data_IF_832688841142
#
_entry.id   IF_832688841142
#
_cell.length_a   1.000
_cell.length_b   1.000
_cell.length_c   1.000
_cell.angle_alpha   90.00
_cell.angle_beta   90.00
_cell.angle_gamma   90.00
#
_symmetry.space_group_name_H-M   'P 1'
#
loop_
_entity.id
_entity.type
_entity.pdbx_description
1 polymer ?
#
# COMPACT_ATOMS: atom_id res chain seq x y z
N UNK A 1 10.40 -5.53 -5.01
CA UNK A 1 11.61 -4.79 -5.53
C UNK A 1 11.71 -4.90 -7.31
N UNK A 2 11.28 -3.83 -7.44
CA UNK A 2 11.90 -3.47 -9.00
C UNK A 2 13.05 -3.75 -9.66
N UNK A 3 13.52 -4.18 -10.31
CA UNK A 3 14.58 -4.17 -11.30
C UNK A 3 14.56 -4.26 -12.93
N UNK A 4 15.84 -4.53 -12.94
CA UNK A 4 15.81 -4.89 -14.81
C UNK A 4 17.56 -5.20 -14.82
N UNK A 5 17.62 -6.11 -15.97
CA UNK A 5 18.87 -6.80 -16.66
C UNK A 5 19.50 -5.80 -17.23
N UNK A 6 20.70 -5.92 -17.79
CA UNK A 6 22.03 -4.91 -18.20
C UNK A 6 21.75 -6.34 -19.28
N UNK A 7 22.19 -5.63 -20.64
CA UNK A 7 21.47 -6.03 -21.92
C UNK A 7 23.17 -5.79 -22.59
N UNK A 8 23.91 -5.10 -21.83
CA UNK A 8 25.32 -4.50 -22.35
C UNK A 8 25.42 -3.55 -23.64
N UNK A 9 24.12 -3.36 -24.16
CA UNK A 9 23.74 -2.44 -25.28
C UNK A 9 23.42 -1.25 -24.66
N UNK A 10 22.04 -1.18 -24.47
CA UNK A 10 20.98 0.36 -23.92
C UNK A 10 21.53 0.44 -22.35
N UNK A 11 21.49 1.65 -22.62
CA UNK A 11 21.47 2.48 -21.59
C UNK A 11 20.91 2.33 -20.22
N UNK A 12 20.57 2.45 -19.39
CA UNK A 12 19.78 2.25 -17.87
C UNK A 12 18.60 2.97 -18.22
N UNK A 13 18.36 4.16 -18.95
CA UNK A 13 17.01 5.20 -19.63
C UNK A 13 16.53 4.17 -20.24
N UNK A 14 16.86 4.02 -21.48
CA UNK A 14 15.98 3.11 -22.02
C UNK A 14 15.69 1.37 -22.27
N UNK A 15 16.28 1.02 -21.01
CA UNK A 15 15.97 -0.36 -20.50
C UNK A 15 14.82 0.26 -19.45
N UNK A 16 14.72 1.59 -18.69
CA UNK A 16 13.16 1.77 -17.86
C UNK A 16 12.47 1.73 -18.96
N UNK A 17 12.60 2.65 -19.87
CA UNK A 17 11.43 3.22 -21.16
C UNK A 17 10.96 1.85 -21.71
N UNK A 18 11.14 0.60 -21.69
CA UNK A 18 11.21 -0.59 -22.03
C UNK A 18 10.89 -1.33 -20.65
N UNK A 19 10.69 -1.26 -19.84
CA UNK A 19 10.46 -2.10 -18.70
C UNK A 19 9.10 -2.29 -18.00
N UNK A 20 8.33 -3.15 -17.97
CA UNK A 20 6.52 -3.37 -18.06
C UNK A 20 6.00 -2.52 -16.92
N UNK A 21 6.48 -1.96 -15.74
CA UNK A 21 6.03 -1.41 -14.78
C UNK A 21 6.80 0.31 -14.71
N UNK A 22 8.29 0.37 -14.54
CA UNK A 22 8.67 1.75 -14.84
C UNK A 22 8.77 2.56 -15.75
N UNK A 23 8.28 2.19 -17.37
CA UNK A 23 7.70 2.69 -18.28
C UNK A 23 6.76 4.19 -17.72
N UNK A 24 6.12 3.17 -16.66
CA UNK A 24 4.85 4.46 -16.03
C UNK A 24 5.48 5.26 -14.71
N UNK A 25 6.34 5.31 -14.69
CA UNK A 25 6.56 6.32 -13.82
C UNK A 25 8.52 6.80 -14.19
N UNK A 26 8.23 7.50 -15.06
CA UNK A 26 9.44 8.04 -15.85
C UNK A 26 10.43 9.24 -15.27
N UNK A 27 9.34 10.03 -14.96
CA UNK A 27 9.75 11.01 -14.03
C UNK A 27 10.44 10.57 -12.96
N UNK A 28 10.03 9.76 -12.09
CA UNK A 28 10.58 9.34 -10.59
C UNK A 28 11.96 8.49 -10.94
N UNK A 29 11.96 7.69 -12.04
CA UNK A 29 12.84 7.00 -12.59
C UNK A 29 14.38 7.76 -13.04
N UNK A 30 13.91 8.63 -13.74
CA UNK A 30 14.87 10.34 -14.00
C UNK A 30 15.67 10.11 -12.96
N UNK A 31 14.78 11.09 -11.59
CA UNK A 31 15.51 11.76 -10.47
C UNK A 31 15.90 10.52 -9.63
N UNK A 32 15.16 9.44 -9.20
CA UNK A 32 16.26 7.98 -8.78
C UNK A 32 17.45 7.84 -8.92
N UNK A 33 17.69 7.70 -10.02
CA UNK A 33 18.78 7.44 -10.91
C UNK A 33 19.77 8.11 -12.23
N UNK A 34 19.47 9.60 -12.11
CA UNK A 34 19.90 11.23 -12.80
C UNK A 34 20.93 10.33 -12.68
N UNK A 35 22.45 10.03 -11.80
CA UNK A 35 23.34 9.57 -11.76
C UNK A 35 24.10 8.51 -12.96
N UNK A 36 23.44 7.35 -13.47
CA UNK A 36 23.38 6.33 -13.92
C UNK A 36 22.23 6.43 -15.40
N UNK A 37 21.90 7.47 -15.61
CA UNK A 37 20.72 7.04 -16.58
C UNK A 37 21.62 7.07 -18.14
N UNK A 38 22.54 7.44 -18.21
CA UNK A 38 23.33 6.86 -19.54
C UNK A 38 24.25 6.02 -19.62
N UNK A 39 24.38 5.11 -18.48
CA UNK A 39 25.31 4.10 -17.96
C UNK A 39 24.90 2.94 -18.86
N UNK A 40 25.53 2.12 -19.55
CA UNK A 40 25.39 0.71 -20.64
C UNK A 40 25.33 -0.33 -18.88
N UNK A 41 24.47 -0.85 -18.64
CA UNK A 41 24.19 -2.08 -17.54
C UNK A 41 25.02 -3.63 -18.31
N UNK A 42 26.14 -3.62 -17.42
CA UNK A 42 27.10 -5.27 -18.57
C UNK A 42 25.74 -6.53 -18.78
N UNK A 43 25.85 -7.07 -19.73
CA UNK A 43 24.74 -7.95 -19.97
C UNK A 43 24.64 -8.77 -18.78
N UNK A 44 23.47 -9.12 -18.61
CA UNK A 44 23.42 -10.38 -17.56
C UNK A 44 23.13 -10.01 -15.78
N UNK A 45 23.94 -7.87 -15.64
CA UNK A 45 23.74 -7.46 -14.37
C UNK A 45 22.68 -7.03 -14.25
N UNK A 46 22.43 -7.40 -12.58
CA UNK A 46 20.96 -6.97 -12.24
C UNK A 46 21.16 -5.47 -11.22
N UNK A 47 20.07 -4.61 -12.18
CA UNK A 47 20.25 -2.89 -11.93
C UNK A 47 18.94 -3.07 -10.80
N UNK A 48 18.57 -2.81 -9.92
CA UNK A 48 17.67 -2.33 -8.91
C UNK A 48 17.32 -0.81 -9.07
N UNK A 49 15.85 -0.74 -9.26
CA UNK A 49 15.38 0.48 -9.76
C UNK A 49 14.62 1.11 -8.57
N UNK A 50 13.82 -0.07 -7.60
CA UNK A 50 13.56 0.57 -6.25
C UNK A 50 13.59 -0.59 -5.43
N UNK A 51 14.26 -0.41 -3.98
CA UNK A 51 14.10 -1.46 -2.72
C UNK A 51 12.57 -1.31 -2.13
N UNK A 52 11.97 0.09 -2.52
CA UNK A 52 10.22 -0.20 -1.64
C UNK A 52 9.32 -1.28 -2.39
N UNK A 53 8.90 -1.81 -1.60
CA UNK A 53 7.87 -2.98 -2.16
C UNK A 53 6.91 -2.49 -2.12
N UNK A 54 5.84 -1.92 -3.03
CA UNK A 54 4.70 -1.62 -2.88
C UNK A 54 3.98 -2.27 -4.16
N UNK A 55 2.54 -2.04 -4.42
CA UNK A 55 1.57 -2.41 -5.78
C UNK A 55 2.04 -1.85 -6.59
N UNK A 56 2.60 -0.88 -6.89
CA UNK A 56 3.05 0.12 -7.87
C UNK A 56 4.85 0.04 -8.23
N UNK A 57 5.55 -0.53 -6.98
CA UNK A 57 7.10 -0.89 -7.18
C UNK A 57 6.99 -2.04 -7.11
N UNK A 58 6.46 -2.86 -7.98
CA UNK A 58 7.12 -4.31 -7.96
C UNK A 58 7.09 -5.69 -6.67
N UNK A 59 6.49 -4.84 -6.09
CA UNK A 59 6.13 -6.48 -4.75
C UNK A 59 4.98 -6.96 -5.26
N UNK A 60 5.11 -8.47 -5.05
CA UNK A 60 4.44 -9.34 -5.34
C UNK A 60 3.42 -9.50 -4.40
N UNK A 61 2.12 -9.15 -4.16
CA UNK A 61 0.48 -9.57 -3.93
C UNK A 61 0.26 -11.28 -3.67
N UNK A 62 0.04 -11.71 -2.61
CA UNK A 62 -0.11 -13.05 -2.41
C UNK A 62 -1.41 -12.76 -1.80
N UNK A 63 -2.53 -12.95 -1.94
CA UNK A 63 -3.82 -13.42 -1.07
C UNK A 63 -3.62 -14.84 -0.43
N UNK A 64 -3.41 -14.66 1.34
CA UNK A 64 -3.18 -15.74 1.95
C UNK A 64 -4.70 -15.69 3.07
N UNK A 65 -5.83 -15.16 2.58
CA UNK A 65 -7.01 -15.16 3.44
C UNK A 65 -7.05 -16.68 4.02
N UNK A 66 -7.16 -17.72 3.39
CA UNK A 66 -6.89 -19.24 3.64
C UNK A 66 -6.03 -19.88 4.53
N UNK A 67 -5.18 -19.06 5.00
CA UNK A 67 -4.61 -19.01 6.73
C UNK A 67 -5.08 -18.65 7.90
N UNK A 68 -6.16 -17.82 7.61
CA UNK A 68 -7.13 -17.14 8.77
C UNK A 68 -7.76 -18.37 9.41
N UNK A 69 -7.68 -18.69 10.88
CA UNK A 69 -7.83 -19.25 11.05
C UNK A 69 -8.23 -19.01 13.11
N UNK A 70 -8.51 -19.87 13.67
CA UNK A 70 -8.63 -19.69 15.17
C UNK A 70 -8.02 -18.98 15.94
N UNK A 71 -6.87 -19.71 15.97
CA UNK A 71 -5.64 -19.05 16.56
C UNK A 71 -4.77 -17.72 15.74
N UNK A 72 -5.34 -17.36 14.78
CA UNK A 72 -5.08 -15.95 14.27
C UNK A 72 -5.87 -14.92 14.95
N UNK A 73 -7.41 -15.16 14.99
CA UNK A 73 -8.13 -14.35 15.47
C UNK A 73 -8.55 -14.07 16.58
N UNK A 74 -7.45 -15.01 17.90
CA UNK A 74 -7.77 -15.52 19.13
C UNK A 74 -6.94 -14.42 19.71
N UNK A 75 -5.78 -13.91 18.18
CA UNK A 75 -4.71 -13.06 18.85
C UNK A 75 -5.07 -12.05 18.68
N UNK A 76 -5.69 -11.16 17.84
CA UNK A 76 -6.13 -10.00 16.99
C UNK A 76 -7.95 -9.61 17.39
N UNK A 77 -8.10 -10.49 18.15
CA UNK A 77 -9.78 -9.41 18.74
C UNK A 77 -9.24 -9.06 20.23
N UNK A 78 -8.35 -9.79 20.90
CA UNK A 78 -8.12 -8.77 22.44
C UNK A 78 -7.13 -7.30 22.01
N UNK A 79 -6.57 -6.85 20.93
CA UNK A 79 -5.48 -5.92 20.62
C UNK A 79 -7.00 -5.16 20.58
N UNK A 80 -8.12 -5.54 19.16
CA UNK A 80 -8.82 -4.59 18.42
C UNK A 80 -9.97 -4.30 19.40
N UNK A 81 -10.22 -5.33 20.49
CA UNK A 81 -11.63 -4.87 21.31
C UNK A 81 -10.86 -3.95 22.35
N UNK A 82 -9.59 -3.71 22.38
CA UNK A 82 -8.71 -2.31 23.73
C UNK A 82 -9.18 -0.85 22.73
N UNK A 83 -9.57 -1.06 21.50
CA UNK A 83 -9.19 0.25 20.53
C UNK A 83 -10.75 0.60 20.51
N UNK A 84 -10.59 1.86 20.04
CA UNK A 84 -12.12 2.60 19.67
C UNK A 84 -12.38 2.98 18.37
N UNK A 85 -11.26 2.17 17.43
CA UNK A 85 -11.85 1.78 15.77
C UNK A 85 -12.53 0.61 15.44
N UNK A 86 -13.30 0.82 14.91
CA UNK A 86 -14.34 -0.19 14.57
C UNK A 86 -13.62 -1.03 12.96
N UNK A 87 -13.15 -0.45 11.65
CA UNK A 87 -12.96 -0.82 11.04
C UNK A 87 -11.64 0.05 10.55
N UNK A 88 -10.61 -1.04 9.77
CA UNK A 88 -8.84 -0.85 9.71
C UNK A 88 -8.21 -2.66 9.04
N UNK A 89 -7.25 -1.89 9.04
CA UNK A 89 -6.45 -3.09 8.74
C UNK A 89 -4.90 -2.86 9.40
N UNK A 90 -4.88 -4.47 10.40
CA UNK A 90 -2.77 -3.99 10.64
C UNK A 90 -2.24 -4.64 9.30
N UNK A 91 -1.39 -3.60 9.21
CA UNK A 91 0.13 -3.91 8.68
C UNK A 91 0.97 -4.22 9.58
N UNK A 92 1.56 -5.57 9.35
CA UNK A 92 2.71 -6.29 9.94
C UNK A 92 3.55 -7.06 9.32
N UNK A 93 4.48 -7.33 10.48
CA UNK A 93 5.68 -7.73 9.88
C UNK A 93 6.02 -9.15 10.84
N UNK A 94 6.41 -10.53 10.23
CA UNK A 94 6.52 -12.36 10.85
C UNK A 94 7.97 -12.59 10.09
N UNK A 95 8.16 -13.19 10.33
CA UNK A 95 9.15 -14.42 9.87
C UNK A 95 8.58 -15.35 9.15
N UNK A 96 7.19 -15.63 9.71
CA UNK A 96 6.32 -16.98 8.57
C UNK A 96 5.09 -16.71 9.53
N UNK A 97 4.41 -17.39 8.51
CA UNK A 97 3.21 -17.79 9.25
C UNK A 97 2.34 -18.34 10.58
N UNK A 98 3.19 -19.62 10.52
CA UNK A 98 2.88 -19.91 12.05
C UNK A 98 3.33 -19.16 13.18
N UNK A 99 4.80 -18.19 13.06
CA UNK A 99 5.13 -17.12 13.91
C UNK A 99 3.90 -16.91 14.08
N UNK A 100 3.14 -15.96 13.07
CA UNK A 100 2.05 -14.68 13.23
C UNK A 100 0.60 -15.58 13.65
N UNK A 101 0.76 -16.70 13.64
CA UNK A 101 -0.31 -17.96 14.81
C UNK A 101 -0.01 -17.93 16.05
N UNK A 102 1.23 -17.77 16.51
CA UNK A 102 1.72 -17.75 17.98
C UNK A 102 1.87 -16.38 18.11
N UNK A 103 1.83 -15.41 17.80
CA UNK A 103 1.86 -14.20 18.26
C UNK A 103 3.28 -13.23 17.92
N UNK A 104 4.14 -13.99 16.96
CA UNK A 104 5.61 -13.30 17.04
C UNK A 104 5.42 -12.63 15.96
N UNK A 105 4.70 -11.06 16.03
CA UNK A 105 4.88 -10.51 15.02
C UNK A 105 4.93 -8.98 15.58
N UNK A 106 5.20 -8.13 14.65
CA UNK A 106 5.14 -6.78 14.91
C UNK A 106 4.51 -6.11 14.24
N UNK A 107 3.37 -5.45 14.58
CA UNK A 107 2.73 -4.54 14.04
C UNK A 107 3.28 -3.08 13.78
N UNK A 108 3.35 -2.94 12.09
CA UNK A 108 3.85 -1.72 12.10
C UNK A 108 3.10 -0.09 11.84
N UNK A 109 2.09 -0.48 11.00
CA UNK A 109 0.81 0.14 11.05
C UNK A 109 -0.59 -0.16 11.44
N UNK A 110 -1.57 0.76 11.76
CA UNK A 110 -2.87 0.10 11.54
C UNK A 110 -4.07 1.12 10.81
N UNK A 111 -3.54 0.84 9.66
CA UNK A 111 -5.03 2.15 8.68
C UNK A 111 -6.29 1.76 8.71
N UNK A 112 -6.88 2.97 9.16
CA UNK A 112 -8.16 3.22 9.19
C UNK A 112 -9.41 2.69 8.00
N UNK A 113 -10.19 3.76 7.79
CA UNK A 113 -10.94 3.24 7.02
C UNK A 113 -10.46 4.25 5.29
N UNK A 114 -9.23 4.61 5.78
CA UNK A 114 -8.50 5.41 4.24
C UNK A 114 -7.56 4.00 3.61
N UNK A 115 -8.08 2.72 5.01
CA UNK A 115 -7.08 1.82 4.36
C UNK A 115 -7.79 1.20 2.70
N UNK A 116 -7.54 1.08 1.82
CA UNK A 116 -7.79 0.72 0.61
C UNK A 116 -7.77 -0.92 0.76
N UNK A 117 -8.85 -1.82 0.26
CA UNK A 117 -8.85 -3.03 -0.38
C UNK A 117 -7.82 -3.95 -1.33
N UNK A 118 -6.06 -3.81 -0.67
CA UNK A 118 -5.86 -3.41 -1.89
C UNK A 118 -5.75 -5.02 -2.64
N UNK A 119 -6.46 -6.33 -1.93
CA UNK A 119 -6.54 -7.48 -2.33
C UNK A 119 -7.34 -7.43 -3.64
N UNK A 120 -7.80 -6.41 -3.86
CA UNK A 120 -9.24 -6.63 -5.27
C UNK A 120 -8.03 -6.69 -6.37
N UNK A 121 -7.06 -5.69 -6.37
CA UNK A 121 -5.54 -5.36 -7.51
C UNK A 121 -4.87 -6.71 -8.19
N UNK A 122 -4.76 -7.78 -7.40
CA UNK A 122 -3.64 -8.65 -8.02
C UNK A 122 -3.84 -9.85 -7.24
N UNK A 123 -5.74 -10.27 -6.60
CA UNK A 123 -5.80 -10.98 -6.85
C UNK A 123 -6.10 -11.94 -7.54
N UNK A 124 -6.55 -12.01 -8.96
CA UNK A 124 -7.64 -12.51 -9.83
C UNK A 124 -9.04 -12.27 -9.71
N UNK A 125 -9.16 -10.94 -9.09
CA UNK A 125 -10.41 -10.51 -8.82
C UNK A 125 -10.90 -9.94 -10.05
N UNK A 126 -12.07 -10.48 -10.75
CA UNK A 126 -13.11 -9.84 -11.40
C UNK A 126 -13.61 -8.22 -11.33
N UNK A 127 -13.49 -8.15 -12.16
CA UNK A 127 -13.93 -6.06 -12.34
C UNK A 127 -15.46 -6.46 -11.20
N UNK A 128 -16.75 -6.79 -11.56
CA UNK A 128 -17.43 -7.11 -10.51
C UNK A 128 -17.56 -7.52 -9.24
N UNK A 129 -16.57 -8.97 -9.12
CA UNK A 129 -15.90 -9.16 -7.91
C UNK A 129 -15.69 -8.16 -6.59
N UNK A 130 -13.93 -7.16 -7.45
CA UNK A 130 -13.58 -6.34 -6.79
C UNK A 130 -14.88 -4.94 -6.54
N UNK A 131 -15.67 -4.51 -7.76
CA UNK A 131 -16.14 -3.69 -7.26
C UNK A 131 -17.78 -4.16 -5.84
N UNK A 132 -18.13 -5.37 -5.72
CA UNK A 132 -19.12 -5.98 -4.77
C UNK A 132 -18.19 -6.25 -3.33
N UNK A 133 -16.89 -6.31 -3.45
CA UNK A 133 -15.70 -5.62 -2.10
C UNK A 133 -15.86 -4.23 -1.37
N UNK A 134 -15.43 -3.32 -2.41
CA UNK A 134 -15.49 -1.99 -1.84
C UNK A 134 -16.98 -1.60 -2.03
N UNK A 135 -18.05 -2.16 -1.93
CA UNK A 135 -19.66 -1.79 -1.97
C UNK A 135 -19.41 -2.64 0.10
N UNK A 136 -19.15 -3.85 0.26
CA UNK A 136 -19.22 -4.82 0.91
C UNK A 136 -18.48 -3.71 2.26
N UNK A 137 -17.15 -2.92 1.83
CA UNK A 137 -16.84 -2.55 3.02
C UNK A 137 -17.41 -0.84 3.05
N UNK A 138 -17.77 -0.16 1.87
CA UNK A 138 -18.48 0.82 2.24
C UNK A 138 -19.40 0.97 3.18
N UNK A 139 -20.45 -0.14 2.75
CA UNK A 139 -21.90 -0.85 3.69
C UNK A 139 -20.97 -0.95 5.07
N UNK A 140 -19.91 -1.26 5.51
CA UNK A 140 -19.79 -1.56 7.10
C UNK A 140 -19.35 -0.50 7.29
N UNK A 141 -18.29 0.53 6.76
CA UNK A 141 -17.96 1.99 7.30
C UNK A 141 -19.27 2.67 7.38
N UNK A 142 -20.50 2.78 6.37
CA UNK A 142 -21.37 3.34 6.64
C UNK A 142 -22.26 2.40 8.28
N UNK A 143 -22.64 1.63 8.41
CA UNK A 143 -23.33 1.01 9.44
C UNK A 143 -22.61 1.32 10.79
N UNK A 144 -20.85 1.58 10.82
CA UNK A 144 -20.41 2.09 11.77
C UNK A 144 -20.65 3.33 12.26
N UNK A 145 -20.35 4.19 10.89
CA UNK A 145 -20.89 5.68 11.22
C UNK A 145 -22.03 5.83 11.75
N UNK A 146 -23.39 5.02 11.45
CA UNK A 146 -24.85 5.17 11.59
C UNK A 146 -25.29 4.68 12.82
N UNK A 147 -24.07 3.65 13.86
CA UNK A 147 -24.10 3.36 14.99
C UNK A 147 -23.58 4.39 16.07
N UNK A 148 -22.66 4.95 15.60
CA UNK A 148 -21.85 6.07 16.27
C UNK A 148 -22.73 7.59 16.56
N UNK A 149 -23.16 7.34 15.71
CA UNK A 149 -24.13 9.15 15.26
C UNK A 149 -25.17 8.39 16.31
N UNK A 150 -25.81 7.23 16.25
CA UNK A 150 -27.16 7.19 17.37
C UNK A 150 -26.71 7.14 18.03
N UNK A 151 -25.58 5.65 18.92
CA UNK A 151 -25.43 5.95 20.38
C UNK A 151 -24.12 6.35 20.75
N UNK A 152 -23.21 6.83 20.24
CA UNK A 152 -22.25 7.50 20.53
C UNK A 152 -22.51 9.28 20.35
N UNK A 153 -23.08 9.67 20.11
CA UNK A 153 -23.55 11.43 19.73
C UNK A 153 -22.66 11.80 18.54
N UNK A 154 -21.18 11.05 17.86
CA UNK A 154 -20.77 11.45 16.76
C UNK A 154 -21.35 11.93 15.74
N UNK A 155 -21.25 13.37 15.73
CA UNK A 155 -21.84 13.58 14.24
C UNK A 155 -21.17 13.22 13.34
N UNK A 156 -22.12 13.11 12.02
CA UNK A 156 -21.52 13.13 10.30
C UNK A 156 -20.79 14.60 10.29
N UNK A 157 -19.65 14.12 9.51
CA UNK A 157 -18.90 15.34 8.75
C UNK A 157 -19.98 15.84 7.45
N UNK A 158 -20.13 17.42 7.72
CA UNK A 158 -20.71 17.90 6.46
C UNK A 158 -19.54 18.03 5.54
N UNK A 159 -19.82 18.73 4.01
CA UNK A 159 -19.24 19.28 3.55
C UNK A 159 -17.60 20.11 3.98
N UNK A 160 -18.17 21.33 4.70
CA UNK A 160 -17.00 22.26 5.24
C UNK A 160 -15.85 21.21 5.23
N UNK A 161 -16.28 20.00 6.43
CA UNK A 161 -15.19 19.12 6.93
C UNK A 161 -14.78 18.28 5.60
N UNK A 162 -14.96 17.96 5.40
CA UNK A 162 -14.56 17.47 4.28
C UNK A 162 -13.63 17.59 3.50
N UNK A 163 -14.01 19.11 2.92
CA UNK A 163 -13.23 20.10 2.13
C UNK A 163 -12.18 20.23 2.65
N UNK A 164 -12.14 21.03 3.94
CA UNK A 164 -10.74 21.52 4.82
C UNK A 164 -9.70 20.58 5.25
N UNK A 165 -10.90 19.01 5.22
CA UNK A 165 -9.32 17.59 5.27
C UNK A 165 -9.01 17.69 4.11
N UNK A 166 -9.47 17.60 2.50
CA UNK A 166 -8.96 17.22 1.72
C UNK A 166 -7.73 18.85 1.44
N UNK A 167 -8.06 20.03 1.59
CA UNK A 167 -7.29 20.78 1.68
C UNK A 167 -5.89 21.22 2.58
N UNK A 168 -6.39 20.18 3.48
CA UNK A 168 -4.89 19.91 4.71
C UNK A 168 -4.17 18.26 3.98
N UNK A 169 -4.63 17.83 3.74
CA UNK A 169 -4.32 16.28 3.09
C UNK A 169 -3.71 16.86 1.76
N UNK A 170 -3.56 17.76 0.92
CA UNK A 170 -3.25 18.50 0.05
C UNK A 170 -1.65 18.72 0.10
N UNK A 171 -2.08 19.75 1.10
CA UNK A 171 -0.51 20.29 1.44
C UNK A 171 0.36 19.32 1.96
N UNK A 172 -0.01 18.45 3.02
CA UNK A 172 0.74 17.11 3.29
C UNK A 172 1.49 16.74 2.66
N UNK A 173 0.55 16.25 1.38
CA UNK A 173 1.25 15.52 0.36
C UNK A 173 2.30 16.47 -0.36
N UNK A 174 2.65 17.29 -0.61
CA UNK A 174 3.14 18.61 -1.03
C UNK A 174 4.37 18.59 0.08
N UNK A 175 4.36 18.61 0.89
CA UNK A 175 5.68 18.64 2.34
C UNK A 175 6.28 17.10 1.86
N UNK A 176 5.48 15.98 1.63
CA UNK A 176 6.03 14.84 1.49
C UNK A 176 6.84 14.41 0.52
N UNK A 177 6.24 15.10 -0.33
CA UNK A 177 6.56 14.67 -1.70
C UNK A 177 7.88 15.43 -2.21
N UNK A 178 8.02 16.95 -1.39
CA UNK A 178 9.39 17.20 -1.40
C UNK A 178 10.51 16.78 -0.60
N UNK A 179 10.03 15.99 0.65
CA UNK A 179 10.85 15.29 1.73
C UNK A 179 11.63 14.09 0.87
N UNK A 180 10.45 13.36 0.04
CA UNK A 180 11.21 12.42 -0.66
C UNK A 180 12.08 12.48 -1.87
N UNK A 181 12.22 13.82 -2.45
CA UNK A 181 13.23 13.91 -3.33
C UNK A 181 13.80 15.04 -3.38
N UNK A 182 13.94 15.08 -1.75
CA UNK A 182 15.47 15.52 -0.61
C UNK A 182 16.17 14.42 -0.33
N UNK A 183 15.29 13.35 -0.09
CA UNK A 183 15.87 12.08 0.51
C UNK A 183 16.65 10.94 -0.46
N UNK A 184 16.07 11.73 -2.06
CA UNK A 184 16.21 10.83 -3.21
C UNK A 184 16.87 11.62 -3.90
N UNK A 185 17.85 12.41 -3.61
CA UNK A 185 19.34 13.20 -4.25
C UNK A 185 20.11 12.89 -3.01
#
# INVERSE_FOLDING_TARGET
MMHLFGDGKHTLWELIQQHPKAKHRLEEMRIKHELQLDTVIPNGEKYILTHAANLNRGARFTNLQGQIDERLREIFDPISHRCQFYYGRYDLKCNSIEELKEGKFIILEFNGTGAEPNHVYNAGFSWFKALGEFARHWKVMYEIGRYNNRHNGIRYWGNREGYLFLQQARKHAAILEQADREILI
#
